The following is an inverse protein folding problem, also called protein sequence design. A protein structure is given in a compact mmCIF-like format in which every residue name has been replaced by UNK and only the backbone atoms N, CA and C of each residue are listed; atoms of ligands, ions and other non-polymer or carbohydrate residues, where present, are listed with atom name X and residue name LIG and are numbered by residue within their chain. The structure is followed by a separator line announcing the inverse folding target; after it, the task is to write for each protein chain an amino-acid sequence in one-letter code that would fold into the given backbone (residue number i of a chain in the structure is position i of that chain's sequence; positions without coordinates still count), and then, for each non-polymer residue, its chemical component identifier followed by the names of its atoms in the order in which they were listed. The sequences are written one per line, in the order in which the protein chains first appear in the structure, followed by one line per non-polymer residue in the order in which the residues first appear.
data_IF_182827268366
#
_entry.id   IF_182827268366
#
_cell.length_a   1.000
_cell.length_b   1.000
_cell.length_c   1.000
_cell.angle_alpha   90.00
_cell.angle_beta   90.00
_cell.angle_gamma   90.00
#
_symmetry.space_group_name_H-M   'P 1'
#
loop_
_entity.id
_entity.type
_entity.pdbx_description
1 polymer ?
#
# COMPACT_ATOMS: atom_id res chain seq x y z
N UNK A 1 7.92 -15.09 -12.98
CA UNK A 1 6.72 -15.18 -13.71
C UNK A 1 6.20 -13.19 -13.64
N UNK A 2 6.75 -12.35 -14.62
CA UNK A 2 6.41 -11.06 -14.58
C UNK A 2 4.59 -10.88 -14.38
N UNK A 3 4.42 -10.18 -13.02
CA UNK A 3 2.98 -9.92 -13.03
C UNK A 3 2.86 -8.70 -13.80
N UNK A 4 1.82 -8.97 -14.21
CA UNK A 4 1.19 -7.80 -14.96
C UNK A 4 1.15 -6.45 -14.40
N UNK A 5 2.22 -5.27 -14.66
CA UNK A 5 1.71 -4.09 -13.86
C UNK A 5 0.49 -3.33 -14.59
N UNK A 6 -0.06 -2.52 -14.04
CA UNK A 6 -0.40 -1.55 -14.39
C UNK A 6 0.04 -0.08 -14.66
N UNK A 7 0.48 0.71 -15.39
CA UNK A 7 0.71 2.09 -15.91
C UNK A 7 -0.23 2.85 -15.96
N UNK A 8 -0.39 3.35 -14.71
CA UNK A 8 -1.75 4.75 -14.92
C UNK A 8 -1.18 5.54 -14.35
N UNK A 9 -0.50 7.09 -15.22
CA UNK A 9 0.85 7.43 -14.98
C UNK A 9 1.55 7.34 -14.94
N UNK A 10 2.69 8.07 -13.68
CA UNK A 10 3.78 7.93 -13.23
C UNK A 10 4.02 7.15 -12.18
N UNK A 11 2.97 5.59 -12.04
CA UNK A 11 2.76 4.94 -10.69
C UNK A 11 2.73 3.39 -11.40
N UNK A 12 3.52 2.35 -10.82
CA UNK A 12 3.58 0.91 -11.20
C UNK A 12 3.12 -0.01 -9.99
N UNK A 13 1.90 -0.60 -10.38
CA UNK A 13 1.35 -1.45 -9.51
C UNK A 13 0.83 -2.34 -10.37
N UNK A 14 0.41 -3.62 -9.36
CA UNK A 14 -0.63 -4.65 -9.80
C UNK A 14 -1.94 -4.45 -9.48
N UNK A 15 -3.04 -5.16 -10.48
CA UNK A 15 -4.14 -5.43 -10.13
C UNK A 15 -4.62 -6.20 -8.54
N UNK A 16 -3.84 -6.79 -8.36
CA UNK A 16 -3.57 -7.19 -6.14
C UNK A 16 -3.50 -6.48 -5.86
N UNK A 17 -2.75 -5.18 -6.27
CA UNK A 17 -2.07 -4.33 -4.99
C UNK A 17 -3.61 -3.12 -4.41
N UNK A 18 -3.84 -2.98 -6.05
CA UNK A 18 -4.86 -1.80 -5.49
C UNK A 18 -6.47 -2.14 -5.17
N UNK A 19 -6.61 -3.88 -5.41
CA UNK A 19 -7.79 -4.79 -4.94
C UNK A 19 -7.24 -4.21 -3.18
N UNK A 20 -6.23 -5.05 -2.98
CA UNK A 20 -5.51 -5.35 -1.46
C UNK A 20 -5.66 -3.78 -1.14
N UNK A 21 -5.65 -2.89 -1.25
CA UNK A 21 -5.60 -1.60 -0.88
C UNK A 21 -7.29 -0.99 -0.53
N UNK A 22 -7.81 -1.40 -1.24
CA UNK A 22 -9.68 -1.11 -0.85
C UNK A 22 -10.24 -1.99 -0.21
N UNK A 23 -9.59 -3.49 -0.30
CA UNK A 23 -10.04 -4.10 0.57
C UNK A 23 -9.86 -3.97 2.39
N UNK A 24 -8.32 -2.86 2.12
CA UNK A 24 -7.74 -2.98 3.88
C UNK A 24 -8.20 -1.86 4.10
N UNK A 25 -8.60 -1.08 2.70
CA UNK A 25 -9.62 0.43 3.48
C UNK A 25 -11.11 0.27 3.94
N UNK A 26 -11.70 -0.99 3.44
CA UNK A 26 -12.98 -1.51 4.02
C UNK A 26 -12.54 -2.17 5.15
N UNK A 27 -12.02 -2.28 5.27
CA UNK A 27 -11.68 -3.04 6.82
C UNK A 27 -11.32 -2.19 8.20
N UNK A 28 -10.50 -0.95 7.71
CA UNK A 28 -10.50 -0.01 8.61
C UNK A 28 -11.30 1.32 8.86
N UNK A 29 -12.26 1.35 8.02
CA UNK A 29 -13.25 2.31 8.32
C UNK A 29 -14.36 1.25 9.09
N UNK A 30 -13.92 -0.05 9.64
CA UNK A 30 -14.46 -0.82 10.73
C UNK A 30 -13.58 -1.42 11.62
N UNK A 31 -12.47 -0.59 11.82
CA UNK A 31 -11.62 -0.59 12.89
C UNK A 31 -11.68 -0.64 14.14
N UNK A 32 -11.33 -0.87 15.51
CA UNK A 32 -11.73 -0.68 16.99
C UNK A 32 -11.24 0.67 17.14
N UNK A 33 -12.22 1.53 17.62
CA UNK A 33 -11.58 2.49 18.21
C UNK A 33 -10.57 2.70 19.38
N UNK A 34 -10.25 1.71 19.66
CA UNK A 34 -9.37 1.93 20.62
C UNK A 34 -7.64 0.97 20.19
N UNK A 35 -8.13 0.75 19.09
CA UNK A 35 -6.45 0.18 18.27
C UNK A 35 -6.26 1.78 16.96
N UNK A 36 -4.81 2.22 17.08
CA UNK A 36 -4.01 2.90 16.49
C UNK A 36 -4.42 2.12 14.61
N UNK A 37 -4.89 2.88 13.87
CA UNK A 37 -5.02 2.55 12.71
C UNK A 37 -3.41 1.79 12.10
N UNK A 38 -2.59 2.72 12.15
CA UNK A 38 -1.60 2.22 11.72
C UNK A 38 -1.08 0.82 12.27
N UNK A 39 -0.95 0.54 13.36
CA UNK A 39 -0.85 -0.90 13.98
C UNK A 39 -1.78 -1.86 13.28
N UNK A 40 -2.88 -1.55 13.58
CA UNK A 40 -4.19 -1.97 12.92
C UNK A 40 -3.69 -2.73 11.86
N UNK A 41 -3.68 -1.70 10.77
CA UNK A 41 -2.82 -2.32 9.15
C UNK A 41 -1.71 -2.67 9.24
N UNK A 42 -0.64 -2.76 9.81
CA UNK A 42 0.37 -3.44 10.41
C UNK A 42 0.22 -5.09 10.81
N UNK A 43 -0.70 -5.12 11.29
CA UNK A 43 -1.08 -6.67 11.81
C UNK A 43 -2.09 -7.29 10.14
N UNK A 44 -2.49 -6.58 9.23
CA UNK A 44 -3.03 -7.19 8.07
C UNK A 44 -1.76 -7.50 7.00
N UNK A 45 -1.00 -6.92 7.30
CA UNK A 45 0.72 -7.29 6.71
C UNK A 45 1.91 -8.32 7.04
N UNK A 46 1.05 -9.24 8.49
CA UNK A 46 1.80 -10.08 9.44
C UNK A 46 1.68 -11.35 8.05
N UNK A 47 2.90 -12.33 7.94
CA UNK A 47 3.58 -12.78 7.50
C UNK A 47 3.92 -12.53 6.13
N UNK A 48 3.85 -11.60 5.27
CA UNK A 48 4.18 -11.08 3.97
C UNK A 48 5.52 -11.28 4.21
N UNK A 49 5.97 -11.65 2.84
CA UNK A 49 7.81 -11.86 3.18
C UNK A 49 8.14 -10.31 2.60
N UNK A 50 9.27 -10.79 3.53
CA UNK A 50 10.73 -9.35 3.74
C UNK A 50 11.49 -9.50 2.70
N UNK A 51 11.61 -8.10 1.52
CA UNK A 51 12.12 -8.36 0.23
C UNK A 51 12.57 -6.65 0.46
N UNK A 52 13.90 -6.80 0.14
CA UNK A 52 14.95 -5.60 -0.06
C UNK A 52 14.81 -4.78 -1.52
N UNK A 53 14.87 -3.42 -1.58
CA UNK A 53 14.91 -3.31 -3.07
C UNK A 53 13.95 -3.53 -3.78
N UNK A 54 12.80 -3.85 -3.17
CA UNK A 54 11.35 -4.08 -4.11
C UNK A 54 10.78 -2.72 -5.06
N UNK A 55 11.39 -1.71 -4.98
CA UNK A 55 10.92 -0.48 -5.17
C UNK A 55 11.93 -0.48 -6.72
N UNK A 56 13.24 -0.71 -6.67
CA UNK A 56 14.41 -0.35 -7.50
C UNK A 56 14.12 -0.92 -9.23
N UNK A 57 13.54 -0.30 -9.87
CA UNK A 57 13.08 -1.19 -11.29
C UNK A 57 14.20 -0.62 -12.85
N UNK A 58 15.34 -1.30 -12.67
CA UNK A 58 15.89 -0.45 -13.70
C UNK A 58 15.53 0.04 -14.94
N UNK A 59 16.58 0.89 -15.23
CA UNK A 59 16.13 2.07 -16.44
C UNK A 59 14.91 2.90 -16.50
N UNK A 60 14.43 2.41 -15.28
CA UNK A 60 12.89 3.67 -15.07
C UNK A 60 13.53 4.78 -14.40
N UNK A 61 12.92 5.93 -14.84
CA UNK A 61 12.99 7.27 -13.85
C UNK A 61 12.18 7.03 -12.79
N UNK A 62 12.60 8.20 -11.50
CA UNK A 62 11.74 7.20 -10.45
C UNK A 62 10.42 8.24 -10.60
N UNK A 63 9.34 6.93 -9.57
CA UNK A 63 7.92 7.14 -10.02
C UNK A 63 7.62 6.24 -8.99
N UNK A 64 6.21 6.37 -8.61
CA UNK A 64 5.38 5.68 -7.58
C UNK A 64 5.53 4.29 -7.53
N UNK A 65 6.28 3.58 -7.10
CA UNK A 65 6.00 1.83 -7.26
C UNK A 65 5.31 1.18 -5.94
N UNK A 66 4.31 0.44 -6.34
CA UNK A 66 3.94 -0.34 -4.68
C UNK A 66 3.55 -1.40 -5.50
N UNK A 67 3.61 -2.59 -4.45
CA UNK A 67 4.11 -3.95 -3.61
C UNK A 67 3.93 -4.33 -2.77
N UNK A 68 2.60 -4.63 -2.61
CA UNK A 68 1.82 -5.14 -1.40
C UNK A 68 2.33 -6.69 -1.10
N UNK A 69 2.72 -7.34 -2.25
CA UNK A 69 2.89 -9.04 -1.88
C UNK A 69 4.46 -8.70 -1.19
N UNK A 70 5.39 -8.02 -1.47
CA UNK A 70 6.30 -8.10 -0.62
C UNK A 70 7.07 -6.77 -0.17
N UNK A 71 7.32 -6.78 1.19
CA UNK A 71 7.77 -6.15 1.96
C UNK A 71 8.78 -5.29 2.70
N UNK A 72 9.93 -4.15 2.74
CA UNK A 72 10.43 -4.36 3.30
C UNK A 72 10.34 -3.34 4.62
N UNK A 73 11.14 -2.58 5.62
CA UNK A 73 11.02 -2.45 6.79
C UNK A 73 10.36 -0.76 6.35
N UNK A 74 10.80 0.13 5.32
CA UNK A 74 10.50 1.26 5.08
C UNK A 74 9.38 1.34 4.68
N UNK A 75 8.83 0.45 3.04
CA UNK A 75 7.58 -0.02 2.43
C UNK A 75 6.76 0.15 3.39
N UNK A 76 7.07 -1.10 4.71
CA UNK A 76 5.71 -1.75 5.14
C UNK A 76 5.13 -0.33 6.36
N UNK A 77 6.17 0.76 6.53
CA UNK A 77 5.67 1.64 7.40
C UNK A 77 4.85 3.30 6.26
N UNK A 78 5.43 3.16 5.50
CA UNK A 78 5.04 4.08 4.38
C UNK A 78 3.36 3.85 4.26
N UNK A 79 2.67 1.96 3.56
CA UNK A 79 2.11 1.70 3.09
C UNK A 79 1.00 1.84 4.44
N UNK A 80 0.92 1.43 5.71
CA UNK A 80 0.91 1.33 6.34
C UNK A 80 0.48 2.79 7.29
N UNK A 81 0.94 3.86 7.22
CA UNK A 81 0.71 5.36 7.41
C UNK A 81 -0.07 5.74 6.14
N UNK A 82 -0.44 5.95 4.91
CA UNK A 82 -1.03 5.84 4.17
C UNK A 82 -2.60 5.40 3.82
N UNK A 83 -2.48 4.11 4.36
CA UNK A 83 -3.76 3.52 4.99
C UNK A 83 -4.81 4.04 5.93
N UNK A 84 -3.66 4.01 7.22
CA UNK A 84 -4.22 5.11 8.54
C UNK A 84 -4.44 6.51 7.93
N UNK A 85 -3.73 7.52 6.90
CA UNK A 85 -4.49 9.00 6.68
C UNK A 85 -5.76 8.82 5.61
N UNK A 86 -5.74 7.89 4.90
CA UNK A 86 -6.94 7.26 3.98
C UNK A 86 -8.15 7.22 5.11
N UNK A 87 -7.98 6.31 5.67
CA UNK A 87 -8.93 5.93 6.54
C UNK A 87 -9.71 7.14 7.77
N UNK A 88 -8.25 8.04 8.34
CA UNK A 88 -8.89 9.23 9.24
C UNK A 88 -9.62 10.20 8.41
N UNK A 89 -9.61 10.45 7.22
CA UNK A 89 -9.99 11.12 6.58
C UNK A 89 -11.44 11.19 5.52
N UNK A 90 -11.50 9.31 5.96
CA UNK A 90 -12.92 9.04 5.46
C UNK A 90 -13.17 8.36 4.21
N UNK A 91 -11.95 8.75 3.57
CA UNK A 91 -11.98 7.55 2.32
C UNK A 91 -11.69 6.54 2.63
N UNK A 92 -11.97 5.66 1.51
CA UNK A 92 -11.78 4.36 0.60
C UNK A 92 -11.39 4.10 -0.60
N UNK A 93 -11.00 5.10 -1.34
CA UNK A 93 -10.43 5.52 -2.65
C UNK A 93 -9.14 5.21 -2.55
N UNK A 94 -8.86 4.19 -3.78
CA UNK A 94 -7.42 3.81 -4.00
C UNK A 94 -6.53 5.24 -4.79
N UNK A 95 -7.35 6.12 -5.29
CA UNK A 95 -6.49 7.47 -5.56
C UNK A 95 -6.22 8.71 -4.34
N UNK A 96 -6.90 8.03 -3.43
CA UNK A 96 -6.28 8.99 -2.13
C UNK A 96 -5.66 8.05 -1.36
N UNK A 97 -5.73 7.07 -1.45
CA UNK A 97 -4.48 6.43 -0.97
C UNK A 97 -3.15 6.32 -1.46
N UNK A 98 -3.00 6.55 -2.84
CA UNK A 98 -1.75 6.79 -3.55
C UNK A 98 -1.48 8.28 -3.38
N UNK A 99 -2.60 9.68 -3.25
CA UNK A 99 -2.11 10.74 -2.81
C UNK A 99 -1.47 10.58 -1.37
N UNK A 100 -1.89 9.98 -0.38
CA UNK A 100 -0.50 10.01 0.50
C UNK A 100 1.00 8.98 0.42
N UNK A 101 0.87 8.13 -0.27
CA UNK A 101 1.64 7.58 0.03
C UNK A 101 3.40 7.88 -0.77
N UNK A 102 2.30 8.76 -2.06
CA UNK A 102 3.70 9.60 -2.45
C UNK A 102 4.63 10.56 -1.98
#
# INVERSE_FOLDING_TARGET
MVHLSFAEGNVTYTREDSLRVVELLEKGAKAPADEPLTIFYAHQFMNRPYVAHTLEIKDMKEHLAINLQSLDCTTLVENCCALALTTSHGSKSWKDYLYWLQ
#
